data_IF_957094247153
#
_entry.id   IF_957094247153
#
_cell.length_a   1.000
_cell.length_b   1.000
_cell.length_c   1.000
_cell.angle_alpha   90.00
_cell.angle_beta   90.00
_cell.angle_gamma   90.00
#
_symmetry.space_group_name_H-M   'P 1'
#
loop_
_entity.id
_entity.type
_entity.pdbx_description
1 polymer ?
#
# COMPACT_ATOMS: atom_id res chain seq x y z
N UNK A 1 16.23 34.99 -39.16
CA UNK A 1 16.82 34.12 -38.33
C UNK A 1 16.31 34.17 -37.18
N UNK A 2 15.58 33.67 -37.04
CA UNK A 2 14.26 33.51 -35.34
C UNK A 2 14.92 32.53 -34.53
N UNK A 3 15.55 33.54 -33.45
CA UNK A 3 16.21 32.49 -32.45
C UNK A 3 14.88 32.13 -31.67
N UNK A 4 14.90 30.83 -31.40
CA UNK A 4 14.13 30.07 -30.21
C UNK A 4 14.67 29.82 -29.07
N UNK A 5 14.20 31.10 -28.11
CA UNK A 5 14.54 31.10 -26.40
C UNK A 5 13.60 30.09 -26.02
N UNK A 6 14.16 28.65 -25.85
CA UNK A 6 13.90 28.17 -24.67
C UNK A 6 13.83 28.65 -23.54
N UNK A 7 12.63 28.59 -22.83
CA UNK A 7 12.39 29.31 -21.47
C UNK A 7 12.57 28.13 -20.49
N UNK A 8 14.12 27.60 -20.15
CA UNK A 8 14.26 26.34 -19.17
C UNK A 8 13.18 26.84 -18.20
N UNK A 9 12.01 26.06 -18.12
CA UNK A 9 11.83 25.95 -16.59
C UNK A 9 12.12 26.31 -15.38
N UNK A 10 12.03 26.97 -14.34
CA UNK A 10 12.23 27.08 -13.11
C UNK A 10 11.92 25.82 -12.46
N UNK A 11 13.51 25.41 -11.43
CA UNK A 11 12.73 23.49 -11.46
C UNK A 11 12.13 23.87 -10.17
N UNK A 12 11.20 23.40 -10.41
CA UNK A 12 10.01 23.03 -9.86
C UNK A 12 10.39 22.02 -8.58
N UNK A 13 10.56 22.59 -7.60
CA UNK A 13 10.87 21.80 -6.40
C UNK A 13 10.13 20.46 -6.56
N UNK A 14 10.02 19.07 -6.63
CA UNK A 14 9.36 17.78 -6.50
C UNK A 14 8.48 18.26 -5.10
N UNK A 15 7.59 18.42 -4.67
CA UNK A 15 7.14 18.42 -3.36
C UNK A 15 6.39 16.86 -2.79
N UNK A 16 6.88 15.97 -2.68
CA UNK A 16 6.43 14.78 -2.32
C UNK A 16 5.14 14.83 -1.58
N UNK A 17 3.82 14.06 -1.38
CA UNK A 17 2.79 14.35 -0.44
C UNK A 17 2.84 13.42 0.86
N UNK A 18 2.35 13.74 1.74
CA UNK A 18 2.36 13.09 3.11
C UNK A 18 1.22 12.15 3.27
N UNK A 19 1.57 10.89 3.35
CA UNK A 19 0.79 9.93 3.20
C UNK A 19 0.11 10.48 4.98
N UNK A 20 -1.35 9.85 5.27
CA UNK A 20 -1.63 9.86 7.04
C UNK A 20 -2.48 8.37 6.48
N UNK A 21 -1.90 7.23 6.98
CA UNK A 21 -2.59 5.97 7.71
C UNK A 21 -2.20 5.59 8.95
N UNK A 22 -2.87 4.75 9.23
CA UNK A 22 -3.40 3.90 10.33
C UNK A 22 -3.26 2.79 10.25
N UNK A 23 -2.82 1.47 10.65
CA UNK A 23 -3.03 0.26 10.18
C UNK A 23 -3.17 -0.34 11.59
N UNK A 24 -4.83 -0.97 11.12
CA UNK A 24 -5.77 -2.03 12.53
C UNK A 24 -5.31 -3.34 12.32
N UNK A 25 -4.25 -4.30 12.93
CA UNK A 25 -3.73 -5.47 12.79
C UNK A 25 -4.82 -6.28 13.29
N UNK A 26 -4.88 -7.39 12.58
CA UNK A 26 -5.44 -8.98 13.15
C UNK A 26 -6.37 -8.80 12.94
N UNK A 27 -7.08 -8.27 11.80
CA UNK A 27 -8.69 -7.98 11.93
C UNK A 27 -9.73 -9.25 11.72
N UNK A 28 -10.62 -9.69 12.50
CA UNK A 28 -12.14 -10.45 11.68
C UNK A 28 -12.51 -9.81 10.59
N UNK A 29 -12.38 -10.74 9.89
CA UNK A 29 -12.62 -9.79 8.53
C UNK A 29 -14.52 -9.82 8.27
N UNK A 30 -15.33 -10.75 8.58
CA UNK A 30 -15.88 -10.81 8.57
C UNK A 30 -16.88 -9.62 9.67
N UNK A 31 -16.17 -9.61 10.69
CA UNK A 31 -16.76 -8.53 11.13
C UNK A 31 -16.45 -7.49 11.30
N UNK A 32 -15.35 -7.18 10.89
CA UNK A 32 -14.53 -5.60 10.47
C UNK A 32 -15.67 -5.17 9.28
N UNK A 33 -15.87 -5.61 8.18
CA UNK A 33 -16.55 -5.76 7.11
C UNK A 33 -18.10 -5.16 7.55
N UNK A 34 -19.15 -5.96 8.64
CA UNK A 34 -20.09 -5.45 8.86
C UNK A 34 -20.02 -4.60 9.76
N UNK A 35 -19.20 -4.23 10.40
CA UNK A 35 -18.72 -3.09 10.58
C UNK A 35 -18.86 -1.59 10.09
N UNK A 36 -18.16 -2.11 9.19
CA UNK A 36 -18.08 -0.98 7.51
C UNK A 36 -19.39 -0.41 7.24
N UNK A 37 -20.40 -1.52 7.02
CA UNK A 37 -21.72 -1.33 6.17
C UNK A 37 -22.54 -1.13 7.04
N UNK A 38 -22.65 -1.39 8.75
CA UNK A 38 -23.07 -0.43 9.52
C UNK A 38 -22.91 1.02 9.79
N UNK A 39 -21.59 1.55 9.43
CA UNK A 39 -21.11 2.60 9.68
C UNK A 39 -21.54 3.70 8.08
N UNK A 40 -21.89 2.52 7.25
CA UNK A 40 -22.44 3.34 6.03
C UNK A 40 -20.86 3.51 4.87
N UNK A 41 -20.27 2.55 5.51
CA UNK A 41 -18.62 2.77 4.16
C UNK A 41 -19.58 2.29 2.92
N UNK A 42 -18.59 2.86 1.75
CA UNK A 42 -18.85 2.34 0.67
C UNK A 42 -18.31 1.28 -0.17
N UNK A 43 -18.39 0.22 -0.28
CA UNK A 43 -17.73 -0.87 -1.12
C UNK A 43 -17.30 0.11 -2.47
N UNK A 44 -15.94 0.28 -2.25
CA UNK A 44 -15.10 0.93 -4.04
C UNK A 44 -15.04 -0.57 -4.57
N UNK A 45 -14.36 -1.35 -4.24
CA UNK A 45 -13.81 -2.45 -5.07
C UNK A 45 -12.88 -3.63 -4.56
N UNK A 46 -12.72 -4.85 -5.32
CA UNK A 46 -12.04 -5.66 -4.77
C UNK A 46 -10.85 -6.01 -5.67
N UNK A 47 -9.64 -6.27 -5.18
CA UNK A 47 -8.77 -6.48 -6.55
C UNK A 47 -7.55 -7.11 -5.88
N UNK A 48 -6.90 -8.04 -6.84
CA UNK A 48 -5.16 -8.86 -6.58
C UNK A 48 -4.59 -7.62 -6.79
N UNK A 49 -3.90 -7.14 -6.41
CA UNK A 49 -2.88 -6.44 -6.37
C UNK A 49 -1.51 -6.80 -6.78
N UNK A 50 -0.54 -6.23 -7.73
CA UNK A 50 0.27 -6.76 -7.95
C UNK A 50 1.47 -5.99 -7.45
N UNK A 51 2.93 -6.27 -7.41
CA UNK A 51 4.06 -5.01 -7.29
C UNK A 51 5.73 -5.65 -7.63
N UNK A 52 5.85 -4.74 -7.55
CA UNK A 52 7.59 -4.92 -7.66
C UNK A 52 8.21 -3.96 -6.87
N UNK A 53 9.17 -4.43 -6.19
CA UNK A 53 9.69 -2.95 -5.10
C UNK A 53 11.08 -3.12 -5.48
N UNK A 54 11.79 -1.85 -5.82
CA UNK A 54 13.06 -1.83 -5.83
C UNK A 54 13.78 -1.05 -4.91
N UNK A 55 15.25 -1.30 -4.63
CA UNK A 55 16.01 0.19 -4.04
C UNK A 55 15.94 1.04 -4.89
N UNK A 56 16.02 2.23 -4.06
CA UNK A 56 17.04 3.75 -4.68
C UNK A 56 18.37 3.62 -5.08
N UNK A 57 18.49 4.33 -5.74
CA UNK A 57 19.97 4.38 -6.04
C UNK A 57 20.70 6.08 -6.06
N UNK A 58 21.36 6.13 -4.96
CA UNK A 58 22.21 5.47 -3.84
C UNK A 58 21.59 4.72 -2.67
N UNK A 59 21.54 3.58 -2.08
CA UNK A 59 20.46 2.72 -1.57
C UNK A 59 20.21 3.56 -0.25
N UNK A 60 18.90 3.81 0.30
CA UNK A 60 18.37 4.73 0.99
C UNK A 60 17.72 3.50 2.09
N UNK A 61 17.81 3.15 3.08
CA UNK A 61 16.79 1.85 3.82
C UNK A 61 15.36 2.25 4.01
N UNK A 62 15.41 3.58 4.02
CA UNK A 62 13.54 3.97 4.55
C UNK A 62 13.22 4.61 2.86
N UNK A 63 13.63 4.43 1.95
CA UNK A 63 13.02 5.08 0.72
C UNK A 63 13.32 4.13 -0.33
N UNK A 64 12.11 3.83 -1.22
CA UNK A 64 12.16 2.51 -2.37
C UNK A 64 11.13 3.03 -3.53
N UNK A 65 11.54 2.23 -4.62
CA UNK A 65 10.51 2.47 -5.41
C UNK A 65 9.36 1.29 -5.55
N UNK A 66 8.23 1.78 -6.27
CA UNK A 66 7.15 0.49 -5.91
C UNK A 66 6.95 0.85 -7.19
N UNK A 67 6.21 -0.32 -8.04
CA UNK A 67 5.38 -0.44 -9.12
C UNK A 67 4.41 -1.22 -9.12
N UNK A 68 2.66 -0.90 -9.14
CA UNK A 68 2.13 -1.41 -8.55
C UNK A 68 0.95 -1.58 -9.87
N UNK A 69 0.46 -2.74 -9.63
CA UNK A 69 -1.18 -2.94 -10.29
C UNK A 69 -2.14 -3.36 -9.88
N UNK A 70 -3.73 -2.91 -9.91
CA UNK A 70 -4.53 -3.54 -9.24
C UNK A 70 -5.45 -4.08 -10.25
N UNK A 71 -5.06 -4.21 -11.52
CA UNK A 71 -5.61 -4.36 -13.13
C UNK A 71 -6.21 -4.04 -13.65
N UNK A 72 -6.18 -2.58 -13.03
CA UNK A 72 -7.37 -1.10 -13.49
C UNK A 72 -6.45 -0.27 -13.75
N UNK A 73 -5.81 -0.12 -12.65
CA UNK A 73 -4.82 1.27 -12.87
C UNK A 73 -3.14 0.98 -12.25
N UNK A 74 -2.38 1.32 -12.84
CA UNK A 74 -0.63 0.90 -12.93
C UNK A 74 -0.05 2.36 -12.24
N UNK A 75 0.86 2.25 -11.39
CA UNK A 75 1.06 3.49 -10.64
C UNK A 75 2.71 3.47 -10.31
N UNK A 76 3.40 4.29 -10.72
CA UNK A 76 5.13 4.19 -10.28
C UNK A 76 5.28 5.21 -8.95
N UNK A 77 5.88 4.63 -7.98
CA UNK A 77 5.82 5.45 -6.80
C UNK A 77 6.74 5.47 -5.95
N UNK A 78 7.64 6.58 -5.45
CA UNK A 78 8.82 6.73 -4.53
C UNK A 78 8.13 6.89 -3.04
N UNK A 79 8.59 6.03 -2.34
CA UNK A 79 8.34 6.40 -1.05
C UNK A 79 9.56 6.48 0.17
N UNK A 80 9.06 7.58 0.90
CA UNK A 80 10.39 7.81 1.64
C UNK A 80 9.74 8.17 3.15
N UNK A 81 9.90 6.87 4.25
CA UNK A 81 9.81 7.06 5.52
C UNK A 81 10.47 7.88 5.98
N UNK A 82 9.95 8.90 6.82
CA UNK A 82 10.50 10.01 7.27
C UNK A 82 10.17 10.18 9.31
N UNK A 83 9.40 9.29 9.74
CA UNK A 83 9.54 8.85 11.08
C UNK A 83 8.37 7.64 10.88
N UNK A 84 8.86 6.80 11.40
CA UNK A 84 7.98 5.43 11.64
C UNK A 84 6.71 5.13 12.89
N UNK A 85 6.70 6.46 13.62
CA UNK A 85 6.05 6.34 14.64
C UNK A 85 4.68 7.48 14.59
N UNK A 86 4.59 8.45 13.05
CA UNK A 86 3.92 8.86 12.84
C UNK A 86 3.00 8.79 11.73
N UNK A 87 1.58 9.08 12.27
CA UNK A 87 0.82 8.96 11.25
C UNK A 87 0.58 9.61 9.83
N UNK A 88 1.32 10.56 10.17
CA UNK A 88 1.96 11.53 8.95
C UNK A 88 3.46 11.13 8.08
N UNK A 89 4.01 9.99 8.96
CA UNK A 89 5.35 9.58 8.90
C UNK A 89 6.03 9.21 7.72
N UNK A 90 5.33 8.87 6.05
CA UNK A 90 5.39 8.18 4.91
C UNK A 90 5.39 9.90 3.97
N UNK A 91 6.42 9.98 3.28
CA UNK A 91 6.12 10.89 2.40
C UNK A 91 6.07 9.87 0.95
N UNK A 92 5.54 10.46 -0.56
CA UNK A 92 5.41 9.77 -1.34
C UNK A 92 5.13 10.52 -2.56
N UNK A 93 5.75 10.37 -3.83
CA UNK A 93 5.66 10.95 -5.11
C UNK A 93 4.91 9.41 -5.69
N UNK A 94 3.75 9.61 -6.30
CA UNK A 94 3.42 8.89 -7.35
C UNK A 94 3.13 9.64 -8.90
N UNK A 95 3.18 8.73 -9.48
CA UNK A 95 2.33 8.82 -11.41
C UNK A 95 1.81 7.17 -11.59
N UNK A 96 0.55 7.99 -12.17
CA UNK A 96 0.17 6.77 -13.21
C UNK A 96 0.87 6.45 -14.34
N UNK A 97 1.46 4.85 -14.77
CA UNK A 97 1.67 5.00 -15.95
C UNK A 97 0.98 3.77 -16.83
N UNK A 98 0.88 3.26 -17.75
CA UNK A 98 -0.05 3.32 -18.77
C UNK A 98 0.33 1.79 -18.88
N UNK A 99 1.46 0.97 -18.56
CA UNK A 99 1.93 -0.67 -18.48
C UNK A 99 2.49 -1.31 -17.59
N UNK A 100 2.32 -2.07 -16.87
CA UNK A 100 2.71 -2.55 -15.21
C UNK A 100 4.12 -3.34 -15.74
N UNK A 101 4.20 -4.33 -17.39
CA UNK A 101 5.07 -4.86 -17.41
C UNK A 101 6.30 -4.37 -18.29
N UNK A 102 6.15 -3.33 -19.14
CA UNK A 102 6.62 -2.46 -19.81
C UNK A 102 7.60 -1.70 -19.24
N UNK A 103 6.57 -1.02 -17.87
CA UNK A 103 7.73 -0.49 -17.16
C UNK A 103 8.17 -0.74 -15.94
N UNK A 104 7.93 -2.25 -15.74
CA UNK A 104 9.22 -3.07 -15.01
C UNK A 104 10.51 -3.31 -16.56
N UNK A 105 10.54 -3.62 -17.31
CA UNK A 105 10.85 -3.55 -18.15
C UNK A 105 12.01 -2.27 -18.37
N UNK A 106 11.65 -1.16 -18.57
CA UNK A 106 12.07 0.18 -18.82
C UNK A 106 13.17 0.59 -17.44
N UNK A 107 12.49 0.00 -15.99
CA UNK A 107 13.37 -0.03 -15.06
C UNK A 107 14.60 -1.07 -14.77
N UNK A 108 14.27 -2.04 -15.29
CA UNK A 108 15.10 -2.98 -16.20
C UNK A 108 16.50 -2.58 -16.67
N UNK A 109 15.93 -1.88 -17.71
CA UNK A 109 17.26 -1.56 -18.77
C UNK A 109 17.76 -0.18 -18.23
N UNK A 110 16.88 0.66 -17.11
CA UNK A 110 17.53 1.61 -16.34
C UNK A 110 18.83 1.58 -15.34
N UNK A 111 18.81 0.03 -15.46
CA UNK A 111 19.76 -0.74 -14.28
C UNK A 111 19.01 -0.58 -13.17
N UNK A 112 17.78 -0.83 -12.67
CA UNK A 112 17.02 -1.21 -11.30
C UNK A 112 16.75 -2.74 -11.57
N UNK A 113 17.29 -3.85 -10.62
CA UNK A 113 16.54 -4.94 -10.47
C UNK A 113 15.28 -4.70 -9.61
N UNK A 114 14.27 -5.60 -9.69
CA UNK A 114 12.73 -5.71 -8.41
C UNK A 114 13.66 -6.60 -7.58
N UNK A 115 13.68 -5.86 -5.87
CA UNK A 115 14.15 -6.29 -5.24
C UNK A 115 13.75 -7.72 -4.86
N UNK A 116 11.94 -7.86 -5.12
CA UNK A 116 10.99 -8.96 -4.88
C UNK A 116 9.73 -8.39 -5.80
N UNK A 117 9.00 -9.62 -5.93
CA UNK A 117 7.24 -9.30 -6.64
C UNK A 117 6.32 -10.04 -5.07
N UNK A 118 5.37 -8.97 -4.72
CA UNK A 118 4.07 -9.24 -4.39
C UNK A 118 3.10 -9.25 -4.70
N UNK A 119 2.06 -9.91 -3.77
CA UNK A 119 0.89 -9.83 -4.51
C UNK A 119 0.23 -9.82 -3.01
N UNK A 120 -0.99 -9.14 -3.13
CA UNK A 120 -2.33 -8.64 -1.74
C UNK A 120 -3.56 -8.81 -2.24
N UNK A 121 -4.54 -9.50 -1.67
CA UNK A 121 -6.06 -9.02 -2.01
C UNK A 121 -6.04 -7.82 -1.69
N UNK A 122 -6.54 -6.38 -1.65
CA UNK A 122 -7.06 -5.59 -1.20
C UNK A 122 -8.84 -5.19 -1.41
N UNK A 123 -9.78 -4.91 -0.19
CA UNK A 123 -10.88 -4.44 -0.33
C UNK A 123 -10.88 -3.06 -0.13
N UNK A 124 -11.61 -2.29 -0.67
CA UNK A 124 -11.91 -0.68 -1.14
C UNK A 124 -13.36 -0.14 -0.23
N UNK A 125 -12.65 0.34 0.69
CA UNK A 125 -14.64 0.73 1.32
C UNK A 125 -13.99 2.68 1.69
N UNK A 126 -14.90 3.05 1.48
CA UNK A 126 -14.93 4.81 1.08
C UNK A 126 -15.79 5.26 2.70
N UNK A 127 -15.51 5.30 3.57
CA UNK A 127 -16.35 6.46 4.65
C UNK A 127 -16.26 7.73 4.92
N UNK A 128 -16.92 8.54 4.23
CA UNK A 128 -17.14 10.05 4.16
C UNK A 128 -15.68 9.80 2.96
N UNK A 129 -15.11 10.97 3.47
CA UNK A 129 -13.72 10.90 2.98
C UNK A 129 -12.42 10.40 3.37
N UNK A 130 -12.27 9.42 4.25
CA UNK A 130 -11.64 8.55 4.33
C UNK A 130 -11.72 7.42 3.53
N UNK A 131 -10.32 6.85 3.54
CA UNK A 131 -10.11 5.31 2.38
C UNK A 131 -10.03 4.62 3.37
N UNK A 132 -10.62 3.27 3.73
CA UNK A 132 -10.79 2.15 4.54
C UNK A 132 -9.99 0.61 3.76
N UNK A 133 -8.52 0.30 3.60
CA UNK A 133 -8.24 -0.75 2.44
C UNK A 133 -8.29 -2.21 3.95
N UNK A 134 -8.92 -3.38 2.93
CA UNK A 134 -8.63 -4.08 3.89
C UNK A 134 -7.75 -5.00 2.91
N UNK A 135 -6.35 -5.17 3.59
CA UNK A 135 -5.57 -5.96 2.86
C UNK A 135 -5.21 -7.47 3.57
N UNK A 136 -5.85 -8.29 2.84
CA UNK A 136 -5.23 -10.00 2.67
C UNK A 136 -3.80 -9.90 2.19
N UNK A 137 -2.72 -10.52 3.05
CA UNK A 137 -1.51 -10.84 2.13
C UNK A 137 -1.14 -12.39 2.55
N UNK A 138 -0.06 -12.59 1.91
CA UNK A 138 0.74 -14.17 1.93
C UNK A 138 1.32 -13.63 3.48
N UNK A 139 1.02 -15.31 4.29
CA UNK A 139 1.95 -15.44 5.72
C UNK A 139 1.36 -14.60 6.58
N UNK A 140 0.96 -13.71 6.84
CA UNK A 140 0.24 -13.24 7.74
C UNK A 140 -1.15 -12.99 7.84
N UNK A 141 -1.97 -12.21 9.30
CA UNK A 141 -3.59 -11.88 9.20
C UNK A 141 -4.05 -11.13 8.71
N UNK A 142 -4.96 -10.42 8.02
CA UNK A 142 -5.53 -9.85 7.04
C UNK A 142 -5.73 -8.67 8.46
N UNK A 143 -5.07 -7.48 7.80
CA UNK A 143 -5.11 -5.87 8.42
C UNK A 143 -6.14 -4.99 7.48
N UNK A 144 -6.54 -3.56 8.12
CA UNK A 144 -7.07 -2.91 7.43
C UNK A 144 -5.81 -1.69 7.48
N UNK A 145 -5.93 -0.68 6.67
CA UNK A 145 -5.68 0.30 6.55
C UNK A 145 -6.34 1.77 6.61
N UNK A 146 -6.10 2.95 7.18
CA UNK A 146 -7.65 4.26 6.93
C UNK A 146 -6.47 5.38 6.58
N UNK A 147 -6.64 5.43 5.84
CA UNK A 147 -5.91 6.47 5.26
C UNK A 147 -7.33 7.83 4.85
N UNK A 148 -6.02 8.96 5.69
CA UNK A 148 -7.42 10.37 5.11
C UNK A 148 -6.43 11.99 5.05
N UNK A 149 -7.04 12.73 4.69
CA UNK A 149 -6.82 14.17 4.58
C UNK A 149 -6.01 14.59 5.74
N UNK A 150 -6.55 14.29 6.76
CA UNK A 150 -5.98 14.73 7.97
C UNK A 150 -5.96 13.83 8.98
N UNK A 151 -4.68 13.79 9.97
CA UNK A 151 -4.77 13.10 11.21
C UNK A 151 -5.87 12.69 11.79
N UNK A 152 -6.43 13.98 11.86
CA UNK A 152 -8.06 13.94 12.93
C UNK A 152 -8.86 12.48 12.11
N UNK A 153 -9.05 12.78 10.67
CA UNK A 153 -9.97 12.49 9.99
C UNK A 153 -9.56 10.93 9.89
N UNK A 154 -8.01 9.92 10.24
CA UNK A 154 -7.49 9.02 10.33
C UNK A 154 -7.98 8.55 11.63
N UNK A 155 -7.92 9.39 12.93
CA UNK A 155 -8.28 9.03 14.31
C UNK A 155 -10.03 8.59 14.47
N UNK A 156 -10.61 9.41 14.11
CA UNK A 156 -11.94 9.53 14.04
C UNK A 156 -12.62 8.66 13.09
N UNK A 157 -12.11 8.18 11.94
CA UNK A 157 -12.22 6.75 12.13
C UNK A 157 -11.92 5.36 12.47
N UNK A 158 -10.81 5.85 12.97
CA UNK A 158 -10.21 4.66 13.61
C UNK A 158 -11.06 4.05 14.77
N UNK A 159 -11.72 5.65 15.56
CA UNK A 159 -12.28 5.41 16.74
C UNK A 159 -13.83 4.31 16.33
N UNK A 160 -14.81 4.78 15.15
CA UNK A 160 -15.52 4.05 14.99
C UNK A 160 -15.34 2.44 14.36
N UNK A 161 -14.05 1.92 13.68
CA UNK A 161 -14.35 1.46 13.15
C UNK A 161 -13.50 0.01 13.82
N UNK A 162 -12.67 0.49 15.06
CA UNK A 162 -11.63 -0.30 16.11
C UNK A 162 -13.08 -0.73 16.92
N UNK A 163 -13.27 -1.26 17.07
CA UNK A 163 -14.69 -1.67 18.07
C UNK A 163 -14.17 -2.88 18.77
N UNK A 164 -13.35 -3.21 18.62
CA UNK A 164 -12.89 -4.84 19.37
C UNK A 164 -11.32 -4.28 20.00
N UNK A 165 -11.28 -3.21 19.49
CA UNK A 165 -9.80 -2.88 20.50
C UNK A 165 -8.09 -3.44 19.53
N UNK A 166 -8.83 -3.73 18.30
CA UNK A 166 -7.27 -4.38 17.88
C UNK A 166 -6.12 -3.53 17.93
N UNK A 167 -5.03 -4.16 17.74
CA UNK A 167 -3.46 -3.39 17.44
C UNK A 167 -3.44 -2.89 16.94
N UNK A 168 -3.07 -1.25 17.28
CA UNK A 168 -2.63 -0.58 15.81
C UNK A 168 -1.11 0.03 15.84
N UNK A 169 -0.53 0.09 14.48
CA UNK A 169 0.57 0.28 14.04
C UNK A 169 0.60 1.41 13.10
N UNK A 170 1.83 1.92 12.63
CA UNK A 170 2.01 2.91 11.26
C UNK A 170 3.16 2.23 10.34
N UNK A 171 3.89 1.33 11.40
CA UNK A 171 4.45 0.14 10.00
C UNK A 171 3.99 0.65 8.75
N UNK A 172 4.88 0.35 7.95
CA UNK A 172 5.20 0.09 6.40
C UNK A 172 4.83 -1.28 6.31
N UNK A 173 3.98 -2.21 5.02
CA UNK A 173 4.28 -3.38 5.32
C UNK A 173 5.93 -4.77 5.52
N UNK A 174 6.50 -4.38 5.44
CA UNK A 174 8.13 -4.58 5.03
C UNK A 174 8.20 -4.95 6.95
N UNK A 175 8.12 -3.45 7.70
CA UNK A 175 8.05 -3.44 9.00
C UNK A 175 7.05 -4.43 9.69
N UNK A 176 5.77 -4.25 9.15
CA UNK A 176 4.36 -5.39 10.33
C UNK A 176 5.15 -6.69 9.57
N UNK A 177 5.51 -7.26 8.70
CA UNK A 177 6.27 -8.57 8.36
C UNK A 177 7.22 -8.66 9.34
N UNK A 178 8.13 -7.93 9.30
CA UNK A 178 9.32 -8.67 10.16
C UNK A 178 9.35 -8.26 11.76
N UNK A 179 8.72 -6.64 12.32
CA UNK A 179 8.45 -6.41 13.41
C UNK A 179 7.63 -7.23 14.48
N UNK A 180 6.25 -7.18 14.00
CA UNK A 180 5.41 -7.75 14.09
C UNK A 180 5.28 -9.58 14.02
N UNK A 181 5.64 -9.90 12.73
CA UNK A 181 5.19 -11.14 12.48
C UNK A 181 6.75 -12.27 12.28
N UNK A 182 7.83 -11.87 12.76
CA UNK A 182 9.41 -11.81 12.72
C UNK A 182 9.30 -12.50 11.47
N UNK A 183 9.30 -12.01 10.41
CA UNK A 183 9.41 -12.83 8.47
C UNK A 183 9.82 -11.58 7.81
N UNK A 184 11.16 -12.05 7.71
CA UNK A 184 12.08 -10.83 6.90
C UNK A 184 11.43 -11.18 5.46
N UNK A 185 10.63 -10.22 4.74
CA UNK A 185 10.56 -10.70 3.37
C UNK A 185 11.33 -10.35 2.03
N UNK A 186 12.29 -9.08 2.93
CA UNK A 186 13.23 -8.77 1.63
C UNK A 186 14.30 -10.16 1.28
N UNK A 187 14.45 -10.91 2.13
CA UNK A 187 14.77 -12.97 1.56
C UNK A 187 13.94 -12.60 0.48
N UNK A 188 12.50 -12.95 -0.11
CA UNK A 188 11.55 -13.27 -0.34
C UNK A 188 11.28 -12.74 -1.46
N UNK A 189 11.81 -13.57 -2.78
CA UNK A 189 11.95 -13.10 -3.92
C UNK A 189 10.65 -12.89 -4.65
N UNK A 190 9.54 -14.06 -4.36
CA UNK A 190 7.98 -13.66 -4.92
C UNK A 190 7.30 -14.13 -3.18
N UNK A 191 6.52 -12.70 -2.87
CA UNK A 191 5.90 -13.01 -1.96
C UNK A 191 3.88 -13.14 -2.55
N UNK A 192 3.84 -14.19 -2.70
CA UNK A 192 2.43 -14.72 -3.51
C UNK A 192 1.79 -16.01 -2.59
N UNK A 193 0.19 -15.39 -2.72
CA UNK A 193 -0.34 -16.55 -3.11
C UNK A 193 0.02 -17.85 -3.12
N UNK A 194 -0.31 -19.48 -2.82
CA UNK A 194 0.29 -20.62 -3.40
C UNK A 194 -1.15 -20.89 -4.06
N UNK A 195 -0.93 -22.01 -4.88
CA UNK A 195 -1.48 -22.38 -5.92
C UNK A 195 -3.06 -23.22 -5.10
N UNK A 196 -2.51 -23.69 -3.98
CA UNK A 196 -3.53 -24.49 -3.11
C UNK A 196 -4.04 -23.59 -1.87
N UNK A 197 -3.69 -22.62 -1.65
CA UNK A 197 -3.92 -21.79 -0.28
C UNK A 197 -4.78 -20.99 -1.08
N UNK A 198 -4.87 -20.20 -2.12
CA UNK A 198 -6.14 -19.39 -2.79
C UNK A 198 -7.80 -19.97 -2.18
N UNK A 199 -7.84 -21.22 -2.88
CA UNK A 199 -9.14 -22.01 -2.30
C UNK A 199 -9.90 -22.01 -0.97
N UNK A 200 -8.65 -22.36 0.09
CA UNK A 200 -8.68 -22.45 1.48
C UNK A 200 -9.19 -20.77 2.16
N UNK A 201 -8.59 -20.21 1.53
CA UNK A 201 -8.93 -18.59 2.19
C UNK A 201 -9.79 -18.42 1.61
N UNK A 202 -10.55 -18.41 0.73
CA UNK A 202 -11.65 -18.17 -0.44
C UNK A 202 -12.90 -19.02 0.43
N UNK A 203 -12.53 -20.51 0.82
CA UNK A 203 -13.33 -21.05 1.31
C UNK A 203 -13.70 -21.46 2.69
N UNK A 204 -12.40 -20.38 3.55
CA UNK A 204 -13.01 -20.23 5.32
C UNK A 204 -13.80 -19.23 5.30
N UNK A 205 -13.74 -17.88 4.11
CA UNK A 205 -14.56 -17.09 4.31
C UNK A 205 -15.79 -17.32 4.08
N UNK A 206 -16.18 -19.02 3.72
CA UNK A 206 -17.59 -18.87 3.10
C UNK A 206 -18.15 -19.81 4.09
N UNK A 207 -17.42 -20.43 5.02
CA UNK A 207 -17.72 -21.41 6.06
C UNK A 207 -17.73 -20.83 7.14
N UNK A 208 -17.58 -20.02 7.45
CA UNK A 208 -17.65 -19.33 9.21
C UNK A 208 -19.06 -18.15 9.08
#
# INVERSE_FOLDING_TARGET
>A
MRKIVYNIAKKTEVTMEKERELTVLNIELDDFIQTLEELGAEKQGEFLQRRYVYDVKPLNPNKWIRLRTNGIKTTLTIKEIKDKNAIEGTNELEVVVGDFDKTNEILNELGYEARNYQENYRRVYLLGNVEISIDSWPLIPTYAEIEGKTNEDVERVLKLVNTKNYQTTTFDVESIYREIYGIDIMKVKELKFGEKKDESMLEHNKQM
#
